data_IF_648530026620
#
_entry.id   IF_648530026620
#
_cell.length_a   1.000
_cell.length_b   1.000
_cell.length_c   1.000
_cell.angle_alpha   90.00
_cell.angle_beta   90.00
_cell.angle_gamma   90.00
#
_symmetry.space_group_name_H-M   'P 1'
#
loop_
_entity.id
_entity.type
_entity.pdbx_description
1 polymer ?
#
# COMPACT_ATOMS: atom_id res chain seq x y z
N UNK A 1 -5.78 0.93 -5.80
CA UNK A 1 -7.06 0.85 -4.88
C UNK A 1 -6.89 0.11 -3.68
N UNK A 2 -7.76 0.29 -2.21
CA UNK A 2 -7.18 -0.66 -1.20
C UNK A 2 -8.75 -0.39 -1.10
N UNK A 3 -9.08 -1.86 -0.52
CA UNK A 3 -10.35 -2.32 -0.58
C UNK A 3 -10.56 -2.20 1.51
N UNK A 4 -9.83 -1.88 2.33
CA UNK A 4 -9.60 -2.16 3.15
C UNK A 4 -8.96 -0.66 4.26
N UNK A 5 -9.12 -1.05 5.47
CA UNK A 5 -8.57 0.40 6.09
C UNK A 5 -6.82 -0.02 6.36
N UNK A 6 -6.05 0.83 5.76
CA UNK A 6 -4.85 1.62 5.75
C UNK A 6 -4.65 2.40 7.42
N UNK A 7 -3.65 1.62 7.47
CA UNK A 7 -3.20 1.75 9.30
C UNK A 7 -2.85 3.61 8.75
N UNK A 8 -2.54 4.60 9.55
CA UNK A 8 -2.51 6.02 9.42
C UNK A 8 -1.81 6.56 9.25
N UNK A 9 -0.28 5.81 9.10
CA UNK A 9 0.84 6.31 9.58
C UNK A 9 1.08 6.32 8.06
N UNK A 10 0.60 4.79 7.03
CA UNK A 10 0.33 3.93 5.78
C UNK A 10 0.06 5.67 4.92
N UNK A 11 -0.67 5.85 5.13
CA UNK A 11 -1.86 7.04 4.01
C UNK A 11 -1.27 8.30 4.49
N UNK A 12 -0.37 9.00 5.65
CA UNK A 12 0.01 9.87 5.95
C UNK A 12 1.32 9.99 4.69
N UNK A 13 1.85 8.73 4.52
CA UNK A 13 3.11 8.84 3.56
C UNK A 13 2.89 8.64 2.35
N UNK A 14 1.63 8.18 2.14
CA UNK A 14 1.07 8.28 0.70
C UNK A 14 0.34 9.33 0.41
N UNK A 15 -0.11 10.54 0.79
CA UNK A 15 -0.01 12.14 1.23
C UNK A 15 1.05 13.05 0.72
N UNK A 16 2.19 12.61 1.46
CA UNK A 16 3.24 13.11 0.78
C UNK A 16 3.82 12.69 -0.40
N UNK A 17 2.97 11.73 -1.00
CA UNK A 17 3.88 11.69 -2.29
C UNK A 17 3.21 11.42 -3.56
N UNK A 18 1.70 11.93 -3.28
CA UNK A 18 0.99 11.59 -3.89
C UNK A 18 -0.55 12.15 -3.57
N UNK A 19 -1.75 11.86 -4.63
CA UNK A 19 -3.21 12.34 -3.97
C UNK A 19 -3.55 11.14 -3.28
N UNK A 20 -4.92 10.82 -2.49
CA UNK A 20 -5.48 9.92 -1.44
C UNK A 20 -6.40 10.22 -1.39
N UNK A 21 -8.11 9.94 -2.04
CA UNK A 21 -8.84 10.14 -1.81
C UNK A 21 -9.42 9.20 -1.68
N UNK A 22 -10.54 9.32 -0.55
CA UNK A 22 -11.71 8.41 0.04
C UNK A 22 -12.83 8.59 -0.79
N UNK A 23 -13.35 7.04 -0.86
CA UNK A 23 -14.79 6.75 -1.42
C UNK A 23 -15.42 5.89 -0.89
N UNK A 24 -16.32 6.28 0.20
CA UNK A 24 -16.93 5.24 1.08
C UNK A 24 -15.80 4.55 1.71
N UNK A 25 -15.41 2.87 2.08
CA UNK A 25 -14.57 2.30 2.54
C UNK A 25 -13.14 1.87 1.10
N UNK A 26 -13.75 2.83 0.32
CA UNK A 26 -12.43 2.15 -0.85
C UNK A 26 -11.46 3.27 -0.29
N UNK A 27 -9.86 3.43 -0.69
CA UNK A 27 -9.14 4.29 -0.54
C UNK A 27 -8.09 3.93 -2.24
N UNK A 28 -8.35 5.45 -3.20
CA UNK A 28 -7.91 5.32 -4.39
C UNK A 28 -6.42 6.04 -3.89
N UNK A 29 -5.57 5.81 -4.43
CA UNK A 29 -3.73 6.44 -4.60
C UNK A 29 -3.51 6.83 -6.11
N UNK A 30 -3.22 7.68 -5.81
CA UNK A 30 -2.44 8.01 -7.24
C UNK A 30 -0.89 8.49 -7.21
N UNK A 31 -0.13 8.28 -7.53
CA UNK A 31 1.42 8.72 -7.35
C UNK A 31 1.84 9.73 -8.37
N UNK A 32 2.40 10.85 -7.52
CA UNK A 32 2.36 11.76 -8.51
C UNK A 32 3.60 12.04 -9.57
N UNK A 33 4.49 11.42 -8.95
CA UNK A 33 5.64 10.45 -9.40
C UNK A 33 6.04 9.25 -9.56
N UNK A 34 6.68 8.31 -10.68
CA UNK A 34 7.44 7.22 -10.05
C UNK A 34 6.56 6.11 -10.32
N UNK A 35 6.68 4.61 -9.68
CA UNK A 35 5.95 3.55 -10.10
C UNK A 35 5.01 3.02 -9.01
N UNK A 36 4.22 2.55 -9.26
CA UNK A 36 3.15 0.85 -8.25
C UNK A 36 3.38 -0.08 -8.77
N UNK A 37 3.84 -1.15 -8.48
CA UNK A 37 3.62 -2.08 -8.87
C UNK A 37 2.99 -2.76 -8.14
N UNK A 38 2.40 -4.05 -8.41
CA UNK A 38 1.61 -5.43 -7.71
C UNK A 38 2.35 -6.90 -8.02
N UNK A 39 2.80 -7.62 -7.15
CA UNK A 39 3.00 -8.47 -7.09
C UNK A 39 2.41 -9.77 -6.45
N UNK A 40 2.07 -11.09 -6.75
CA UNK A 40 1.51 -12.09 -6.17
C UNK A 40 2.69 -12.75 -5.43
N UNK A 41 2.66 -12.96 -3.82
CA UNK A 41 3.63 -13.28 -3.22
C UNK A 41 3.43 -14.45 -2.44
N UNK A 42 2.39 -14.70 -2.46
CA UNK A 42 1.47 -16.26 -1.67
C UNK A 42 0.12 -16.46 -2.24
N UNK A 43 -0.26 -17.35 -2.52
CA UNK A 43 -1.62 -18.04 -2.66
C UNK A 43 -1.71 -19.51 -1.90
N UNK A 44 -2.82 -19.46 -1.41
CA UNK A 44 -3.63 -20.69 -0.07
C UNK A 44 -5.25 -20.60 -0.80
N UNK A 45 -5.78 -21.75 -0.30
CA UNK A 45 -6.99 -21.56 -1.14
C UNK A 45 -7.74 -20.96 0.05
N UNK A 46 -7.38 -20.77 1.31
CA UNK A 46 -8.11 -19.80 2.10
C UNK A 46 -7.75 -18.25 2.08
N UNK A 47 -6.28 -18.13 1.35
CA UNK A 47 -5.83 -16.12 1.67
C UNK A 47 -4.73 -16.54 0.34
N UNK A 48 -5.29 -14.97 -0.41
CA UNK A 48 -3.73 -14.57 -1.19
C UNK A 48 -3.34 -13.78 -0.72
N UNK A 49 -2.22 -13.44 -0.63
CA UNK A 49 -0.95 -11.97 -0.32
C UNK A 49 -0.60 -11.76 -2.09
N UNK A 50 -0.63 -9.98 -1.87
CA UNK A 50 -0.44 -9.74 -2.53
C UNK A 50 0.20 -8.57 -2.28
N UNK A 51 1.90 -8.09 -3.07
CA UNK A 51 2.82 -7.17 -2.29
C UNK A 51 2.37 -5.77 -3.40
N UNK A 52 2.30 -4.74 -2.84
CA UNK A 52 2.16 -3.74 -3.52
C UNK A 52 3.72 -2.70 -2.92
N UNK A 53 4.06 -2.49 -4.48
CA UNK A 53 5.26 -1.26 -4.14
C UNK A 53 5.10 -0.19 -4.38
N UNK A 54 5.37 0.70 -4.07
CA UNK A 54 5.06 2.37 -3.87
C UNK A 54 6.26 2.46 -4.23
N UNK A 55 6.80 2.98 -5.18
CA UNK A 55 8.41 3.80 -5.16
C UNK A 55 8.21 5.12 -5.84
N UNK A 56 7.86 6.21 -5.41
CA UNK A 56 8.15 7.82 -6.05
C UNK A 56 9.53 7.93 -6.69
N UNK A 57 9.54 8.98 -7.14
CA UNK A 57 11.18 9.30 -8.04
C UNK A 57 11.68 10.15 -6.58
N UNK A 58 11.63 10.24 -5.94
CA UNK A 58 12.61 10.88 -5.17
C UNK A 58 13.21 9.61 -4.12
N UNK A 59 12.65 8.48 -4.59
CA UNK A 59 14.11 7.35 -4.00
C UNK A 59 13.56 6.73 -2.72
N UNK A 60 12.21 7.24 -2.19
CA UNK A 60 11.15 6.33 -1.00
C UNK A 60 10.95 4.95 -1.80
N UNK A 61 10.99 3.66 -0.84
CA UNK A 61 9.73 2.96 -1.13
C UNK A 61 9.23 2.49 0.35
N UNK A 62 7.83 2.37 -0.43
CA UNK A 62 6.88 1.70 0.61
C UNK A 62 6.54 0.02 0.03
N UNK A 63 6.51 -0.64 0.58
CA UNK A 63 6.12 -2.02 0.70
C UNK A 63 4.69 -2.65 1.26
N UNK A 64 3.92 -2.83 1.15
CA UNK A 64 2.65 -3.36 1.55
C UNK A 64 2.40 -4.65 1.41
N UNK A 65 2.01 -5.50 2.23
CA UNK A 65 1.10 -6.54 2.14
C UNK A 65 0.07 -7.09 2.02
N UNK A 66 -0.71 -7.12 1.10
CA UNK A 66 -2.40 -7.12 0.84
C UNK A 66 -2.90 -8.67 1.20
N UNK A 67 -2.86 -8.38 1.78
CA UNK A 67 -3.64 -10.10 2.85
C UNK A 67 -5.21 -10.00 2.54
N UNK A 68 -5.76 -11.11 1.61
CA UNK A 68 -7.54 -11.25 1.53
C UNK A 68 -7.39 -12.67 1.73
N UNK A 69 -8.11 -12.72 3.04
CA UNK A 69 -8.71 -13.84 3.44
C UNK A 69 -9.70 -14.31 3.12
N UNK A 70 -10.36 -15.58 2.47
CA UNK A 70 -12.02 -15.82 1.83
C UNK A 70 -12.71 -16.34 2.95
N UNK A 71 -11.94 -17.14 4.05
CA UNK A 71 -12.59 -17.57 5.31
C UNK A 71 -13.72 -16.42 5.46
N UNK A 72 -12.66 -15.43 6.12
CA UNK A 72 -13.54 -14.39 6.80
C UNK A 72 -14.07 -13.28 5.75
N UNK A 73 -13.59 -13.57 4.43
CA UNK A 73 -14.38 -12.37 3.84
C UNK A 73 -13.55 -10.74 3.98
N UNK A 74 -12.41 -10.76 4.65
CA UNK A 74 -12.06 -9.74 4.86
C UNK A 74 -10.25 -9.55 4.02
N UNK A 75 -10.50 -8.05 3.73
CA UNK A 75 -9.09 -7.27 3.21
C UNK A 75 -8.20 -6.87 4.23
N UNK A 76 -7.08 -7.33 4.44
CA UNK A 76 -5.99 -6.61 5.39
C UNK A 76 -4.52 -5.91 5.03
N UNK A 77 -4.51 -4.54 5.43
CA UNK A 77 -2.62 -4.35 4.68
C UNK A 77 -2.02 -4.47 5.83
N UNK A 78 -0.68 -5.15 5.74
CA UNK A 78 0.23 -4.98 6.59
C UNK A 78 1.69 -3.85 6.03
N UNK A 79 2.55 -3.21 6.60
CA UNK A 79 4.12 -2.88 6.46
C UNK A 79 4.54 -4.11 5.91
N UNK A 80 5.08 -4.42 5.29
CA UNK A 80 6.57 -5.33 5.01
C UNK A 80 7.75 -4.24 5.01
N UNK A 81 7.70 -2.97 4.37
CA UNK A 81 8.92 -2.70 4.04
C UNK A 81 9.13 -0.88 3.71
N UNK A 82 9.19 0.10 4.32
CA UNK A 82 9.66 1.28 4.76
C UNK A 82 10.84 1.80 4.09
N UNK A 83 11.64 2.83 3.21
CA UNK A 83 12.87 3.35 3.08
C UNK A 83 12.46 4.44 2.71
N UNK A 84 12.72 5.45 3.47
CA UNK A 84 12.53 7.08 3.21
C UNK A 84 13.71 7.44 2.60
N UNK A 85 14.10 8.62 1.43
CA UNK A 85 15.00 9.58 1.73
C UNK A 85 15.42 10.31 2.32
N UNK A 86 16.89 10.90 2.33
CA UNK A 86 16.89 11.61 3.17
C UNK A 86 15.89 12.98 3.57
N UNK A 87 14.99 13.28 2.87
CA UNK A 87 14.04 14.53 2.43
C UNK A 87 13.13 14.20 3.39
N UNK A 88 12.69 12.72 3.29
CA UNK A 88 11.52 12.55 4.16
C UNK A 88 11.96 11.46 5.87
N UNK A 89 13.07 11.88 5.73
CA UNK A 89 13.36 10.93 6.87
C UNK A 89 13.51 12.21 8.07
N UNK A 90 13.77 13.39 7.84
CA UNK A 90 13.77 14.72 8.29
C UNK A 90 12.95 14.95 9.04
#
# INVERSE_FOLDING_TARGET
>A
MFEGELAGDVVTLLEKWGTVKRSGEVVIFSIDSGEIKIRKVSESPSTVVRRIYVSPSCGCLLELDETRNFEEGRVSYSLYKLRLCQEHQA
#
